data_IF_616250303451
#
_entry.id   IF_616250303451
#
_cell.length_a   1.000
_cell.length_b   1.000
_cell.length_c   1.000
_cell.angle_alpha   90.00
_cell.angle_beta   90.00
_cell.angle_gamma   90.00
#
_symmetry.space_group_name_H-M   'P 1'
#
loop_
_entity.id
_entity.type
_entity.pdbx_description
1 polymer ?
#
# COMPACT_ATOMS: atom_id res chain seq x y z
N UNK A 1 -54.80 6.37 28.51
CA UNK A 1 -53.40 5.72 28.57
C UNK A 1 -52.57 5.20 27.60
N UNK A 2 -53.82 4.93 26.30
CA UNK A 2 -52.97 4.60 24.95
C UNK A 2 -52.47 5.96 24.29
N UNK A 3 -53.29 6.84 24.35
CA UNK A 3 -53.16 8.25 23.62
C UNK A 3 -51.60 8.73 23.80
N UNK A 4 -51.40 8.25 24.91
CA UNK A 4 -50.09 8.79 25.95
C UNK A 4 -48.73 7.79 25.23
N UNK A 5 -48.91 6.65 24.82
CA UNK A 5 -47.78 5.76 24.54
C UNK A 5 -47.84 5.79 23.21
N UNK A 6 -49.02 6.26 22.29
CA UNK A 6 -48.45 6.18 20.81
C UNK A 6 -48.19 7.24 20.38
N UNK A 7 -48.16 8.66 21.42
CA UNK A 7 -47.42 9.48 21.10
C UNK A 7 -45.46 9.44 21.23
N UNK A 8 -45.52 8.43 22.43
CA UNK A 8 -44.15 8.02 22.82
C UNK A 8 -43.73 7.00 21.23
N UNK A 9 -44.16 6.41 21.42
CA UNK A 9 -43.96 5.90 20.16
C UNK A 9 -43.23 6.45 18.64
N UNK A 10 -44.22 7.10 18.57
CA UNK A 10 -44.15 8.10 17.20
C UNK A 10 -42.60 8.98 17.21
N UNK A 11 -42.78 9.44 18.20
CA UNK A 11 -41.22 10.31 19.00
C UNK A 11 -39.85 9.55 18.87
N UNK A 12 -39.91 8.37 19.38
CA UNK A 12 -39.11 7.51 19.46
C UNK A 12 -38.62 6.78 17.81
N UNK A 13 -39.16 6.86 17.00
CA UNK A 13 -39.48 6.55 15.61
C UNK A 13 -39.03 7.52 15.10
N UNK A 14 -39.53 9.26 14.74
CA UNK A 14 -38.32 10.39 14.78
C UNK A 14 -36.70 10.75 15.05
N UNK A 15 -36.93 10.16 16.33
CA UNK A 15 -35.14 10.47 16.48
C UNK A 15 -34.59 9.47 15.78
N UNK A 16 -34.64 8.48 15.57
CA UNK A 16 -33.95 7.24 14.92
C UNK A 16 -33.48 7.84 13.16
N UNK A 17 -34.68 8.29 12.74
CA UNK A 17 -34.83 8.81 11.37
C UNK A 17 -33.88 9.72 11.09
N UNK A 18 -33.74 10.80 12.27
CA UNK A 18 -32.99 12.26 11.97
C UNK A 18 -31.24 11.68 12.45
N UNK A 19 -30.78 10.58 13.00
CA UNK A 19 -29.56 9.95 13.58
C UNK A 19 -28.97 9.65 11.89
N UNK A 20 -29.48 9.39 11.03
CA UNK A 20 -29.04 8.71 9.83
C UNK A 20 -28.83 9.43 8.65
N UNK A 21 -29.02 10.91 8.50
CA UNK A 21 -28.85 11.57 7.91
C UNK A 21 -27.42 12.49 8.01
N UNK A 22 -25.95 11.50 7.49
CA UNK A 22 -25.05 11.96 7.73
C UNK A 22 -24.56 11.99 6.24
N UNK A 23 -24.37 13.65 6.05
CA UNK A 23 -24.39 14.09 4.79
C UNK A 23 -23.12 13.96 4.42
N UNK A 24 -23.37 13.30 3.23
CA UNK A 24 -22.91 12.44 2.21
C UNK A 24 -21.43 13.50 1.94
N UNK A 25 -19.90 12.83 2.28
CA UNK A 25 -18.87 14.12 2.27
C UNK A 25 -18.89 14.18 0.64
N UNK A 26 -18.46 15.60 -0.15
CA UNK A 26 -18.45 16.25 -1.05
C UNK A 26 -16.85 15.53 -1.75
N UNK A 27 -17.10 14.79 -2.62
CA UNK A 27 -15.89 14.10 -3.22
C UNK A 27 -15.98 14.77 -4.54
N UNK A 28 -14.56 14.69 -5.04
CA UNK A 28 -14.02 15.48 -6.56
C UNK A 28 -12.92 14.52 -6.85
N UNK A 29 -13.43 14.46 -8.44
CA UNK A 29 -12.00 14.01 -9.53
C UNK A 29 -10.87 14.77 -9.23
N UNK A 30 -10.08 13.95 -8.75
CA UNK A 30 -8.54 15.03 -9.43
C UNK A 30 -7.33 13.76 -10.12
N UNK A 31 -6.49 14.52 -10.30
CA UNK A 31 -5.29 13.87 -10.79
C UNK A 31 -4.31 13.95 -9.76
N UNK A 32 -3.51 12.54 -9.62
CA UNK A 32 -2.24 12.47 -8.78
C UNK A 32 -1.21 13.02 -9.48
N UNK A 33 -0.61 12.92 -8.56
CA UNK A 33 0.85 13.89 -8.72
C UNK A 33 1.70 13.65 -10.09
N UNK A 34 1.00 12.49 -10.43
CA UNK A 34 2.01 12.12 -11.76
C UNK A 34 1.16 12.36 -13.37
N UNK A 35 0.02 13.23 -12.83
CA UNK A 35 -0.98 13.56 -13.78
C UNK A 35 -1.69 12.76 -14.66
N UNK A 36 -2.13 11.35 -14.31
CA UNK A 36 -2.48 10.58 -15.43
C UNK A 36 -3.51 9.86 -14.31
N UNK A 37 -3.19 9.38 -13.46
CA UNK A 37 -3.85 8.66 -12.44
C UNK A 37 -5.21 9.07 -11.73
N UNK A 38 -6.61 8.83 -12.17
CA UNK A 38 -8.00 9.54 -11.59
C UNK A 38 -8.01 9.03 -10.09
N UNK A 39 -7.79 10.00 -9.20
CA UNK A 39 -8.44 10.17 -7.54
C UNK A 39 -9.78 10.69 -7.47
N UNK A 40 -10.59 9.86 -6.80
CA UNK A 40 -11.47 11.20 -5.72
C UNK A 40 -11.41 11.19 -4.03
N UNK A 41 -10.85 12.97 -4.44
CA UNK A 41 -10.77 13.48 -3.30
C UNK A 41 -11.82 13.84 -2.49
N UNK A 42 -11.63 14.10 -1.14
CA UNK A 42 -12.54 14.38 -0.42
C UNK A 42 -12.75 15.78 0.13
N UNK A 43 -13.63 16.36 -0.51
CA UNK A 43 -13.28 18.28 -0.15
C UNK A 43 -14.13 18.54 1.22
N UNK A 44 -13.38 19.50 2.09
CA UNK A 44 -13.96 19.74 3.48
C UNK A 44 -13.91 19.35 4.68
N UNK A 45 -13.05 17.47 4.24
CA UNK A 45 -12.33 16.93 5.66
C UNK A 45 -10.96 17.61 5.05
N UNK A 46 -10.47 18.55 5.69
CA UNK A 46 -8.99 18.37 6.03
C UNK A 46 -9.25 17.24 7.49
N UNK A 47 -7.75 16.42 6.59
CA UNK A 47 -7.28 15.42 7.15
C UNK A 47 -6.57 16.61 8.16
N UNK A 48 -6.15 17.06 9.21
CA UNK A 48 -5.72 17.66 10.04
C UNK A 48 -4.39 17.43 9.78
N UNK A 49 -2.95 17.95 9.29
CA UNK A 49 -1.70 17.72 9.33
C UNK A 49 -1.60 16.81 8.85
N UNK A 50 0.26 16.38 8.48
CA UNK A 50 0.71 15.24 8.73
C UNK A 50 0.30 14.10 8.91
N UNK A 51 0.27 12.92 8.69
CA UNK A 51 -0.64 11.32 9.20
C UNK A 51 -0.44 11.03 11.13
N UNK A 52 0.42 12.02 11.17
CA UNK A 52 0.68 12.11 12.83
C UNK A 52 -0.06 12.70 14.11
N UNK A 53 -0.89 13.75 13.56
CA UNK A 53 -1.55 14.68 14.34
C UNK A 53 -2.57 14.20 15.63
N UNK A 54 -2.64 13.03 15.57
CA UNK A 54 -3.63 12.17 15.63
C UNK A 54 -2.96 11.21 16.69
N UNK A 55 -1.90 10.69 16.46
CA UNK A 55 -1.06 9.93 16.97
C UNK A 55 0.12 10.15 18.00
N UNK A 56 -0.17 9.39 19.03
CA UNK A 56 -0.03 9.51 20.50
C UNK A 56 1.62 8.37 20.86
N UNK A 57 2.92 8.72 20.42
CA UNK A 57 3.89 8.15 20.18
C UNK A 57 4.06 7.62 21.79
N UNK A 58 5.06 6.49 22.16
CA UNK A 58 5.28 6.17 23.15
C UNK A 58 6.71 7.16 23.60
N UNK A 59 6.33 7.95 25.00
CA UNK A 59 6.94 8.89 25.68
C UNK A 59 7.13 8.56 26.94
N UNK A 60 8.48 8.27 28.00
CA UNK A 60 9.52 8.06 26.51
C UNK A 60 9.89 5.91 26.02
N UNK A 61 10.10 6.43 24.81
CA UNK A 61 10.27 5.41 24.31
C UNK A 61 11.69 4.50 24.94
N UNK A 62 11.35 3.78 25.52
CA UNK A 62 11.69 2.53 26.02
C UNK A 62 12.77 1.16 25.59
N UNK A 63 14.02 1.66 24.73
CA UNK A 63 14.97 0.62 23.85
C UNK A 63 15.52 -0.46 24.82
N UNK A 64 15.64 -1.76 24.40
CA UNK A 64 16.11 -2.82 24.40
C UNK A 64 17.79 -2.58 24.33
N UNK A 65 18.66 -3.38 25.48
CA UNK A 65 20.42 -2.86 25.31
C UNK A 65 20.31 -3.34 23.45
N UNK A 66 21.26 -2.66 23.11
CA UNK A 66 21.65 -2.67 21.84
C UNK A 66 21.23 -2.00 20.89
N UNK A 67 19.57 -1.68 21.00
CA UNK A 67 18.19 -0.87 20.16
C UNK A 67 19.05 0.72 20.37
N UNK A 68 18.73 1.04 19.70
CA UNK A 68 18.87 2.99 19.89
C UNK A 68 17.06 3.46 18.97
N UNK A 69 16.90 4.21 19.65
CA UNK A 69 15.89 5.25 19.31
C UNK A 69 16.24 5.78 18.08
N UNK A 70 15.44 5.60 16.77
CA UNK A 70 15.32 5.76 15.58
C UNK A 70 13.97 6.64 15.10
N UNK A 71 14.27 7.56 14.30
CA UNK A 71 12.98 8.18 13.51
C UNK A 71 13.33 8.21 12.14
N UNK A 72 12.19 7.41 11.79
CA UNK A 72 12.63 7.46 10.21
C UNK A 72 12.01 8.46 9.47
N UNK A 73 11.75 8.67 8.05
CA UNK A 73 11.38 9.74 7.46
C UNK A 73 9.94 9.30 6.87
N UNK A 74 9.06 10.16 6.97
CA UNK A 74 7.37 9.45 6.83
C UNK A 74 6.79 8.52 7.80
N UNK A 75 7.83 8.37 8.83
CA UNK A 75 6.92 7.69 9.86
C UNK A 75 6.74 8.70 11.17
N UNK A 76 5.37 8.39 11.89
CA UNK A 76 5.70 9.39 12.74
C UNK A 76 5.95 9.64 14.26
N UNK A 77 6.17 8.12 14.49
CA UNK A 77 7.19 7.49 15.55
C UNK A 77 8.34 7.14 15.69
N UNK A 78 9.16 7.34 16.30
CA UNK A 78 10.53 6.68 16.92
C UNK A 78 10.13 5.08 16.82
N UNK A 79 11.17 4.50 16.92
CA UNK A 79 11.62 3.25 17.15
C UNK A 79 12.79 2.87 17.49
N UNK A 80 12.72 1.69 18.04
CA UNK A 80 13.85 1.12 18.23
C UNK A 80 14.57 0.14 17.14
N UNK A 81 16.16 0.61 16.77
CA UNK A 81 16.93 -0.13 15.86
C UNK A 81 17.60 -0.69 16.65
N UNK A 82 18.49 -1.98 15.63
CA UNK A 82 20.09 -2.34 16.17
C UNK A 82 19.99 -2.38 14.88
N UNK A 83 21.11 -1.56 15.00
CA UNK A 83 21.95 -1.76 13.31
C UNK A 83 22.91 -2.87 13.29
N UNK A 84 23.24 -3.28 14.68
CA UNK A 84 24.47 -4.72 14.89
C UNK A 84 23.56 -6.05 14.28
N UNK A 85 22.13 -5.96 14.36
CA UNK A 85 21.21 -6.72 13.50
C UNK A 85 21.37 -6.61 11.87
N UNK A 86 22.05 -7.26 11.05
CA UNK A 86 22.11 -7.80 10.17
C UNK A 86 21.08 -8.76 9.41
N UNK A 87 19.68 -8.43 9.20
CA UNK A 87 18.93 -9.53 8.44
C UNK A 87 19.16 -9.37 6.85
N UNK A 88 19.79 -10.14 6.91
CA UNK A 88 20.28 -10.43 5.31
C UNK A 88 19.02 -10.49 4.87
N UNK A 89 18.62 -9.58 3.38
CA UNK A 89 17.29 -10.05 2.36
C UNK A 89 17.40 -11.89 1.88
N UNK A 90 16.17 -12.28 2.64
CA UNK A 90 16.35 -13.42 1.96
C UNK A 90 15.86 -13.54 0.53
N UNK A 91 14.77 -12.71 0.62
CA UNK A 91 14.14 -11.89 -0.77
C UNK A 91 15.10 -10.73 -1.68
N UNK A 92 16.01 -11.98 -2.25
CA UNK A 92 16.79 -10.95 -3.37
C UNK A 92 15.81 -10.34 -4.62
N UNK A 93 14.58 -10.78 -4.47
CA UNK A 93 14.01 -10.55 -5.69
C UNK A 93 14.48 -11.29 -7.30
N UNK A 94 14.21 -10.14 -8.07
CA UNK A 94 14.51 -10.44 -9.42
C UNK A 94 16.00 -10.64 -9.84
N UNK A 95 16.95 -10.41 -8.79
CA UNK A 95 18.75 -10.55 -9.27
C UNK A 95 18.95 -11.99 -8.35
N UNK A 96 17.88 -12.54 -7.36
CA UNK A 96 18.03 -13.99 -6.66
C UNK A 96 19.05 -15.04 -7.63
N UNK A 97 19.39 -15.81 -7.06
CA UNK A 97 19.52 -17.37 -7.90
C UNK A 97 18.94 -17.85 -8.83
N UNK A 98 17.53 -17.45 -8.58
CA UNK A 98 16.45 -17.91 -9.57
C UNK A 98 15.35 -16.39 -9.83
N UNK A 99 15.91 -15.14 -10.01
CA UNK A 99 15.62 -14.30 -10.42
C UNK A 99 15.64 -14.46 -11.72
N UNK A 100 15.36 -13.15 -12.40
CA UNK A 100 15.24 -12.84 -14.09
C UNK A 100 16.76 -12.25 -14.46
N UNK A 101 16.76 -12.21 -15.41
CA UNK A 101 18.37 -11.29 -15.95
C UNK A 101 17.57 -10.25 -16.79
N UNK A 102 18.59 -9.20 -17.28
CA UNK A 102 17.60 -8.40 -18.02
C UNK A 102 17.99 -8.71 -19.60
N UNK A 103 16.81 -8.82 -20.40
CA UNK A 103 16.71 -8.97 -21.90
C UNK A 103 17.58 -8.12 -22.35
N UNK A 104 18.69 -8.91 -23.37
CA UNK A 104 19.55 -7.95 -24.38
C UNK A 104 18.86 -7.57 -25.54
N UNK A 105 17.39 -8.53 -26.06
CA UNK A 105 17.02 -7.48 -27.04
C UNK A 105 16.16 -6.38 -26.75
N UNK A 106 15.48 -6.76 -26.03
CA UNK A 106 13.91 -5.85 -25.22
C UNK A 106 14.29 -4.53 -24.30
N UNK A 107 14.09 -3.26 -24.46
CA UNK A 107 14.52 -2.84 -23.36
C UNK A 107 13.26 -3.28 -22.60
N UNK A 108 13.82 -2.48 -21.01
CA UNK A 108 12.52 -3.00 -20.12
C UNK A 108 11.80 -4.65 -19.58
N UNK A 109 12.73 -5.51 -20.22
CA UNK A 109 12.45 -6.90 -19.86
C UNK A 109 13.11 -7.53 -19.33
N UNK A 110 12.20 -8.66 -18.57
CA UNK A 110 13.42 -9.36 -17.59
C UNK A 110 12.96 -10.79 -17.77
N UNK A 111 14.21 -11.35 -17.85
CA UNK A 111 13.30 -13.21 -18.19
C UNK A 111 14.19 -13.99 -17.29
N UNK A 112 13.41 -14.64 -16.77
CA UNK A 112 13.27 -15.80 -16.04
C UNK A 112 14.01 -16.69 -16.56
N UNK A 113 14.50 -17.95 -15.52
CA UNK A 113 14.81 -19.21 -15.64
C UNK A 113 13.46 -19.63 -16.60
N UNK A 114 13.52 -20.71 -17.49
CA UNK A 114 12.38 -20.66 -18.12
C UNK A 114 12.74 -22.80 -17.84
N UNK A 115 11.40 -23.40 -17.07
CA UNK A 115 11.62 -24.63 -16.66
C UNK A 115 11.19 -25.55 -17.56
N UNK A 116 11.86 -25.64 -18.72
CA UNK A 116 11.29 -26.12 -19.98
C UNK A 116 12.24 -27.71 -19.53
N UNK A 117 11.75 -28.88 -19.65
CA UNK A 117 12.24 -30.29 -20.11
C UNK A 117 12.76 -30.59 -21.36
N UNK A 118 13.02 -29.94 -22.42
CA UNK A 118 13.38 -29.53 -23.49
C UNK A 118 14.58 -28.25 -23.75
N UNK A 119 15.85 -28.59 -24.74
CA UNK A 119 16.11 -27.15 -24.81
C UNK A 119 15.97 -26.16 -25.39
N UNK A 120 15.79 -24.84 -24.58
CA UNK A 120 15.13 -23.72 -24.85
C UNK A 120 15.43 -23.55 -25.93
N UNK A 121 14.88 -22.28 -26.96
CA UNK A 121 14.74 -21.09 -27.90
C UNK A 121 15.45 -19.91 -27.50
N UNK A 122 16.72 -20.30 -27.66
CA UNK A 122 17.13 -18.19 -27.16
C UNK A 122 16.63 -17.26 -27.80
N UNK A 123 16.66 -15.91 -27.59
CA UNK A 123 16.26 -14.98 -28.11
C UNK A 123 17.33 -14.37 -29.06
N UNK A 124 17.26 -13.96 -30.23
CA UNK A 124 18.46 -13.44 -31.31
C UNK A 124 17.78 -12.68 -31.93
N UNK A 125 18.30 -11.80 -32.70
CA UNK A 125 18.21 -10.25 -33.59
C UNK A 125 17.09 -10.91 -34.85
N UNK A 126 16.62 -12.01 -34.91
CA UNK A 126 15.97 -12.45 -36.36
C UNK A 126 14.95 -12.62 -35.47
N UNK A 127 14.82 -13.80 -34.65
CA UNK A 127 13.06 -14.11 -34.52
C UNK A 127 12.43 -13.51 -33.33
N UNK A 128 12.84 -12.10 -32.93
CA UNK A 128 11.80 -11.11 -32.71
C UNK A 128 11.63 -11.35 -30.74
N UNK A 129 12.42 -12.26 -30.32
CA UNK A 129 12.19 -13.13 -29.37
C UNK A 129 13.08 -12.12 -27.89
N UNK A 130 12.12 -11.84 -27.01
CA UNK A 130 13.14 -10.90 -25.82
C UNK A 130 13.65 -11.91 -24.75
N UNK A 131 12.99 -12.92 -24.35
CA UNK A 131 13.55 -14.13 -23.68
C UNK A 131 13.87 -15.94 -24.03
N UNK A 132 14.65 -16.46 -23.42
CA UNK A 132 14.08 -17.80 -23.38
C UNK A 132 12.66 -18.38 -23.91
N UNK A 133 12.49 -19.19 -24.68
CA UNK A 133 11.13 -19.80 -24.67
C UNK A 133 11.30 -21.18 -24.41
N UNK A 134 10.46 -22.12 -23.71
CA UNK A 134 10.32 -23.64 -23.83
C UNK A 134 9.79 -23.56 -25.40
N UNK A 135 10.12 -24.88 -26.45
CA UNK A 135 9.52 -25.00 -27.62
C UNK A 135 8.21 -25.81 -27.61
N UNK A 136 7.49 -25.85 -28.17
CA UNK A 136 6.37 -26.33 -28.02
C UNK A 136 6.44 -27.94 -28.63
#
# INVERSE_FOLDING_TARGET
MFLRLAALLLALCLVDAARLKRKAPKQVLALDHDGKTKMLIQVGTSGSGPACDKIKCADPLTCPPGFQETQVEGQCCPYCVNPDIKIEPEVTGATGKAGGKKSEYCEEVWCFPTMCTKEQVMPTTKNGMCCPQCPE
#
